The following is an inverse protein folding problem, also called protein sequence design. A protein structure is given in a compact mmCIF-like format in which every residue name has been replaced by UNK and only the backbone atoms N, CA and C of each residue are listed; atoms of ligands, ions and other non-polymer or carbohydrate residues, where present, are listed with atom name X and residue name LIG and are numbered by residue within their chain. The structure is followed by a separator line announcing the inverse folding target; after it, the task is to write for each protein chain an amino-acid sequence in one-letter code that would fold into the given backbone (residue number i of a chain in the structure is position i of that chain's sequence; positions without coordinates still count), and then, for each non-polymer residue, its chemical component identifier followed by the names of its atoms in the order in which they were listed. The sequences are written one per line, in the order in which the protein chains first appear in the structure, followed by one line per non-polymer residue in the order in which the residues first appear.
data_IF_664846834842
#
_entry.id   IF_664846834842
#
_cell.length_a   1.000
_cell.length_b   1.000
_cell.length_c   1.000
_cell.angle_alpha   90.00
_cell.angle_beta   90.00
_cell.angle_gamma   90.00
#
_symmetry.space_group_name_H-M   'P 1'
#
loop_
_entity.id
_entity.type
_entity.pdbx_description
1 polymer ?
#
# COMPACT_ATOMS: atom_id res chain seq x y z
N UNK A 1 14.52 0.55 -26.41
CA UNK A 1 13.38 1.02 -25.61
C UNK A 1 14.16 0.51 -24.26
N UNK A 2 14.41 1.56 -23.08
CA UNK A 2 15.05 1.38 -21.82
C UNK A 2 13.41 0.94 -21.38
N UNK A 3 14.12 -0.32 -20.84
CA UNK A 3 12.74 -1.26 -19.51
C UNK A 3 12.59 -0.24 -18.61
N UNK A 4 11.56 0.21 -18.41
CA UNK A 4 11.30 0.36 -17.08
C UNK A 4 10.82 -0.56 -15.99
N UNK A 5 11.41 -0.57 -14.42
CA UNK A 5 11.04 -1.92 -13.46
C UNK A 5 9.86 -1.02 -13.06
N UNK A 6 8.93 -2.27 -12.55
CA UNK A 6 7.61 -1.81 -11.83
C UNK A 6 7.54 -2.89 -10.85
N UNK A 7 7.04 -2.30 -9.57
CA UNK A 7 6.23 -3.01 -8.56
C UNK A 7 4.39 -2.41 -8.34
N UNK A 8 3.81 -3.38 -8.54
CA UNK A 8 2.40 -3.18 -8.65
C UNK A 8 2.10 -4.06 -7.14
N UNK A 9 0.63 -3.01 -6.14
CA UNK A 9 0.38 -3.37 -5.21
C UNK A 9 -0.75 -3.66 -5.18
N UNK A 10 -1.63 -4.84 -5.18
CA UNK A 10 -2.89 -5.35 -5.60
C UNK A 10 -3.53 -4.78 -4.16
N UNK A 11 -4.70 -4.20 -3.74
CA UNK A 11 -5.31 -4.75 -2.98
C UNK A 11 -6.57 -5.50 -3.60
N UNK A 12 -6.74 -6.15 -2.56
CA UNK A 12 -8.15 -7.38 -2.57
C UNK A 12 -8.61 -7.87 -1.29
N UNK A 13 -10.16 -7.75 -1.48
CA UNK A 13 -11.11 -7.78 -0.49
C UNK A 13 -11.82 -9.12 -0.57
N UNK A 14 -11.72 -10.29 0.10
CA UNK A 14 -12.32 -11.67 0.26
C UNK A 14 -12.24 -11.95 1.57
N UNK A 15 -13.65 -12.89 1.33
CA UNK A 15 -13.91 -13.65 2.73
C UNK A 15 -14.05 -12.50 4.37
N UNK A 16 -13.97 -11.47 3.85
CA UNK A 16 -14.03 -10.42 5.15
C UNK A 16 -12.55 -9.95 5.83
N UNK A 17 -11.79 -10.11 4.64
CA UNK A 17 -10.30 -9.77 4.75
C UNK A 17 -10.01 -8.53 3.84
N UNK A 18 -8.70 -7.43 4.25
CA UNK A 18 -7.37 -7.09 3.19
C UNK A 18 -6.56 -7.21 3.11
N UNK A 19 -6.85 -7.70 2.01
CA UNK A 19 -4.97 -8.01 1.47
C UNK A 19 -4.21 -7.14 0.48
N UNK A 20 -3.17 -6.97 0.91
CA UNK A 20 -2.44 -6.08 0.11
C UNK A 20 -1.33 -6.65 -0.21
N UNK A 21 -1.15 -6.93 -1.90
CA UNK A 21 0.14 -7.70 -1.68
C UNK A 21 1.04 -6.41 -3.11
N UNK A 22 2.06 -6.69 -2.46
CA UNK A 22 3.29 -5.65 -3.21
C UNK A 22 4.49 -6.63 -4.11
N UNK A 23 4.59 -6.59 -5.37
CA UNK A 23 5.28 -7.64 -6.03
C UNK A 23 5.90 -7.03 -7.15
N UNK A 24 6.89 -7.07 -8.00
CA UNK A 24 7.70 -6.84 -8.90
C UNK A 24 9.64 -6.39 -8.56
N UNK A 25 10.11 -5.48 -9.23
CA UNK A 25 11.28 -5.07 -9.25
C UNK A 25 11.53 -3.87 -9.48
N UNK A 26 12.45 -3.19 -8.26
CA UNK A 26 12.70 -1.73 -8.86
C UNK A 26 13.95 -1.58 -9.45
N UNK A 27 14.65 -0.51 -10.33
CA UNK A 27 15.79 -0.24 -10.57
C UNK A 27 16.48 1.04 -10.81
N UNK A 28 16.54 1.23 -9.27
CA UNK A 28 16.85 2.24 -8.28
C UNK A 28 18.26 3.40 -9.19
N UNK A 29 18.58 2.86 -10.10
CA UNK A 29 19.54 3.78 -10.97
C UNK A 29 19.02 5.24 -10.87
N UNK A 30 19.63 6.07 -10.67
CA UNK A 30 19.28 7.84 -10.59
C UNK A 30 18.19 7.95 -9.97
N UNK A 31 17.85 6.70 -8.74
CA UNK A 31 17.15 7.36 -7.83
C UNK A 31 18.07 8.16 -6.76
N UNK A 32 17.12 9.38 -6.23
CA UNK A 32 17.45 9.90 -5.49
C UNK A 32 17.93 9.80 -3.56
N UNK A 33 18.80 8.78 -3.37
CA UNK A 33 18.78 8.53 -2.22
C UNK A 33 18.28 9.98 -1.21
N UNK A 34 17.68 9.47 -0.25
CA UNK A 34 17.06 10.62 0.73
C UNK A 34 17.71 10.12 2.29
N UNK A 35 17.69 8.84 2.65
CA UNK A 35 18.03 8.39 4.35
C UNK A 35 18.42 6.82 4.43
N UNK A 36 18.48 6.72 5.35
CA UNK A 36 17.80 5.33 5.48
C UNK A 36 17.12 5.24 7.25
N UNK A 37 16.61 4.40 7.53
CA UNK A 37 15.21 3.65 8.29
C UNK A 37 16.02 2.58 8.91
N UNK A 38 16.19 2.49 10.44
CA UNK A 38 16.39 1.22 11.05
C UNK A 38 14.86 0.29 11.03
N UNK A 39 14.00 1.01 10.85
CA UNK A 39 12.31 0.41 11.16
C UNK A 39 11.56 1.25 10.98
N UNK A 40 10.14 0.85 10.37
CA UNK A 40 8.97 1.73 9.79
C UNK A 40 8.01 1.27 10.55
N UNK A 41 6.74 1.98 10.48
CA UNK A 41 5.29 1.23 11.22
C UNK A 41 4.92 0.67 10.12
N UNK A 42 4.34 -0.30 9.99
CA UNK A 42 3.57 -1.57 9.12
C UNK A 42 2.26 -1.17 9.59
N UNK A 43 1.70 -0.54 8.13
CA UNK A 43 0.02 -0.63 7.87
C UNK A 43 -0.01 0.86 6.67
N UNK A 44 -1.15 1.18 7.28
CA UNK A 44 -1.79 2.20 5.80
C UNK A 44 -2.62 3.08 7.07
N UNK A 45 -2.20 4.53 6.47
CA UNK A 45 -2.91 6.11 6.49
C UNK A 45 -3.09 6.23 5.41
N UNK A 46 -4.21 6.77 4.54
CA UNK A 46 -4.41 6.73 3.47
C UNK A 46 -5.21 7.97 2.73
N UNK A 47 -5.08 9.19 3.90
CA UNK A 47 -5.30 10.72 3.54
C UNK A 47 -4.43 11.49 2.96
N UNK A 48 -4.56 12.83 2.42
CA UNK A 48 -3.82 13.15 2.22
C UNK A 48 -2.27 14.27 2.56
N UNK A 49 -2.58 14.64 3.52
CA UNK A 49 -1.93 15.37 4.27
C UNK A 49 -0.49 14.91 5.10
N UNK A 50 -0.69 13.24 5.36
CA UNK A 50 0.32 12.34 5.69
C UNK A 50 0.01 11.17 5.43
N UNK A 51 0.14 10.57 4.25
CA UNK A 51 -0.05 9.01 4.03
C UNK A 51 0.72 8.44 3.91
N UNK A 52 0.73 6.92 4.62
CA UNK A 52 1.83 5.69 4.44
C UNK A 52 1.50 5.02 4.00
N UNK A 53 2.07 3.57 3.09
CA UNK A 53 1.76 2.52 2.60
C UNK A 53 2.91 1.49 3.19
N UNK A 54 2.64 0.53 3.78
CA UNK A 54 3.85 -0.35 4.29
C UNK A 54 3.89 -1.78 4.46
N UNK A 55 3.15 -2.25 3.25
CA UNK A 55 3.19 -3.79 3.09
C UNK A 55 4.37 -5.04 3.27
N UNK A 56 5.26 -4.39 3.83
CA UNK A 56 6.53 -5.50 4.61
C UNK A 56 6.58 -5.10 5.42
N UNK A 57 7.52 -6.04 5.81
CA UNK A 57 7.72 -6.70 7.61
C UNK A 57 8.55 -5.88 8.55
N UNK A 58 8.92 -4.13 8.14
CA UNK A 58 8.74 -3.41 9.02
C UNK A 58 10.71 -3.59 9.52
N UNK A 59 11.27 -3.85 8.66
CA UNK A 59 13.05 -3.92 8.42
C UNK A 59 13.77 -2.53 8.36
N UNK A 60 14.74 -2.79 8.49
CA UNK A 60 15.75 -1.21 8.10
C UNK A 60 15.72 -1.24 6.32
N UNK A 61 15.45 0.29 5.89
CA UNK A 61 15.29 0.52 4.62
C UNK A 61 16.12 1.57 4.18
N UNK A 62 16.92 1.77 2.80
CA UNK A 62 16.93 2.82 2.25
C UNK A 62 15.65 3.34 1.70
N UNK A 63 15.99 5.02 1.64
CA UNK A 63 14.67 5.76 1.67
C UNK A 63 15.19 6.18 0.21
N UNK A 64 14.30 6.56 -1.21
CA UNK A 64 14.74 7.18 -1.96
C UNK A 64 13.04 8.33 -2.27
N UNK A 65 13.41 9.51 -2.82
CA UNK A 65 12.58 10.21 -3.41
C UNK A 65 11.17 10.39 -4.45
N UNK A 66 10.13 10.35 -4.11
CA UNK A 66 9.78 9.84 -5.62
C UNK A 66 9.56 11.12 -6.08
N UNK A 67 9.78 11.11 -7.28
CA UNK A 67 9.66 12.24 -8.48
C UNK A 67 7.95 12.41 -8.62
N UNK A 68 6.78 11.81 -8.43
CA UNK A 68 5.48 11.83 -8.71
C UNK A 68 4.84 10.67 -7.96
N UNK A 69 3.66 10.98 -7.39
CA UNK A 69 2.85 10.52 -6.25
C UNK A 69 1.64 11.11 -6.39
N UNK A 70 0.43 10.25 -6.02
CA UNK A 70 -0.95 11.08 -5.60
C UNK A 70 -1.10 12.01 -4.63
N UNK A 71 -2.44 12.53 -4.42
CA UNK A 71 -2.19 13.70 -3.16
C UNK A 71 -3.02 12.71 -2.14
N UNK A 72 -3.40 11.87 -2.30
CA UNK A 72 -3.97 10.56 -1.64
C UNK A 72 -5.08 9.09 -2.44
N UNK A 73 -5.04 8.34 -1.27
CA UNK A 73 -5.52 6.93 -1.79
C UNK A 73 -6.69 6.35 -1.06
N UNK A 74 -7.10 7.38 -0.45
CA UNK A 74 -8.28 6.93 0.72
C UNK A 74 -8.34 8.77 1.44
N UNK A 75 -9.37 8.57 2.72
CA UNK A 75 -9.85 9.35 2.95
C UNK A 75 -9.28 9.53 4.78
N UNK A 76 -9.33 8.73 5.24
CA UNK A 76 -8.85 8.43 6.89
C UNK A 76 -7.57 8.82 7.18
N UNK A 77 -7.27 9.39 8.53
CA UNK A 77 -6.36 10.06 8.85
C UNK A 77 -5.87 9.36 10.09
N UNK A 78 -6.61 8.08 10.30
CA UNK A 78 -6.21 6.98 11.68
C UNK A 78 -5.05 6.17 10.85
N UNK A 79 -4.25 5.41 11.68
CA UNK A 79 -3.69 4.66 11.09
C UNK A 79 -4.29 3.11 11.50
N UNK A 80 -4.26 2.53 10.53
CA UNK A 80 -4.42 0.82 10.57
C UNK A 80 -3.03 0.17 10.77
N UNK A 81 -3.30 -0.71 11.78
CA UNK A 81 -2.14 -2.05 12.09
C UNK A 81 -3.17 -3.24 11.76
N UNK A 82 -2.34 -3.62 10.33
CA UNK A 82 -2.21 -4.95 9.63
C UNK A 82 -2.76 -6.32 10.69
N UNK A 83 -3.21 -7.47 11.20
CA UNK A 83 -3.34 -8.31 11.55
C UNK A 83 -1.96 -9.54 10.97
N UNK A 84 -1.47 -9.12 9.60
CA UNK A 84 -0.16 -9.76 9.67
C UNK A 84 0.53 -8.74 8.42
N UNK A 85 2.24 -8.95 8.52
CA UNK A 85 2.83 -8.60 7.42
C UNK A 85 3.91 -9.31 7.43
N UNK A 86 4.07 -9.71 6.10
CA UNK A 86 5.54 -10.73 5.61
C UNK A 86 6.07 -10.25 4.67
N UNK A 87 7.27 -10.87 3.97
CA UNK A 87 7.71 -10.44 2.84
C UNK A 87 8.74 -9.09 3.25
N UNK A 88 9.94 -9.01 1.98
CA UNK A 88 10.69 -7.55 1.77
C UNK A 88 9.75 -6.54 2.21
N UNK A 89 10.97 -5.83 3.31
CA UNK A 89 11.24 -4.40 3.63
C UNK A 89 11.06 -3.44 2.77
N UNK A 90 9.26 -3.15 2.35
CA UNK A 90 9.18 -2.15 1.71
C UNK A 90 7.83 -1.30 2.21
N UNK A 91 7.95 0.36 1.72
CA UNK A 91 6.45 1.32 2.37
C UNK A 91 6.71 2.09 1.35
N UNK A 92 6.13 2.90 1.28
CA UNK A 92 5.51 3.75 0.41
C UNK A 92 5.37 4.98 1.51
N UNK A 93 5.71 6.57 1.68
CA UNK A 93 5.56 7.67 2.70
C UNK A 93 5.08 8.84 1.72
N UNK A 94 4.34 9.92 2.45
CA UNK A 94 4.29 10.96 1.81
C UNK A 94 3.53 12.35 2.83
N UNK A 95 4.14 13.31 3.04
CA UNK A 95 3.45 14.34 3.83
C UNK A 95 2.77 15.68 3.00
N UNK A 96 2.47 16.03 2.66
CA UNK A 96 1.96 17.24 2.46
C UNK A 96 2.39 18.72 3.02
N UNK A 97 3.59 18.69 3.42
CA UNK A 97 3.86 20.03 4.04
C UNK A 97 5.51 20.22 5.04
N UNK A 98 5.89 18.84 4.86
CA UNK A 98 7.49 19.09 5.34
C UNK A 98 8.63 18.18 5.23
N UNK A 99 8.64 16.85 3.67
CA UNK A 99 9.55 16.36 3.12
C UNK A 99 9.42 15.92 2.00
N UNK A 100 10.28 15.50 1.16
CA UNK A 100 9.72 14.93 -0.16
C UNK A 100 9.44 13.41 0.21
N UNK A 101 8.29 13.09 -0.57
CA UNK A 101 7.38 11.59 -0.76
C UNK A 101 8.59 10.80 -0.98
N UNK A 102 8.18 9.23 -0.29
CA UNK A 102 9.61 8.43 -0.52
C UNK A 102 9.38 7.15 -0.58
N UNK A 103 10.14 6.08 -1.16
CA UNK A 103 9.82 4.93 -1.33
C UNK A 103 11.34 4.06 -0.27
N UNK A 104 10.59 3.03 0.38
CA UNK A 104 11.50 2.68 1.54
C UNK A 104 11.89 1.21 0.56
N UNK A 105 13.34 0.51 0.32
CA UNK A 105 13.44 -0.42 -0.09
C UNK A 105 14.29 -1.34 1.30
N UNK A 106 15.01 -2.52 0.93
CA UNK A 106 15.74 -3.28 1.82
C UNK A 106 16.97 -2.75 2.07
N UNK A 107 17.78 -2.71 2.94
CA UNK A 107 18.91 -1.73 3.20
C UNK A 107 19.97 -2.89 3.04
N UNK A 108 19.89 -2.77 1.94
CA UNK A 108 21.13 -4.03 0.91
C UNK A 108 21.66 -2.66 -0.30
N UNK A 109 22.79 -2.75 -0.15
CA UNK A 109 24.11 -1.25 -1.68
C UNK A 109 23.01 -2.19 -2.82
N UNK A 110 22.22 -2.65 -2.99
CA UNK A 110 21.72 -3.29 -4.82
C UNK A 110 21.31 -2.51 -5.35
N UNK A 111 21.66 -1.97 -6.21
CA UNK A 111 20.60 -1.19 -7.70
C UNK A 111 19.35 -1.77 -7.77
N UNK A 112 19.04 -3.36 -7.78
CA UNK A 112 17.93 -3.97 -8.24
C UNK A 112 17.11 -4.21 -7.26
N UNK A 113 16.15 -4.14 -6.67
CA UNK A 113 15.67 -4.60 -5.94
C UNK A 113 14.22 -5.59 -5.78
N UNK A 114 13.96 -6.55 -6.15
CA UNK A 114 13.10 -7.47 -6.13
C UNK A 114 12.06 -7.41 -4.71
N UNK A 115 11.28 -7.02 -5.19
CA UNK A 115 9.96 -6.74 -4.25
C UNK A 115 9.14 -7.79 -3.95
N UNK A 116 8.65 -8.63 -2.97
CA UNK A 116 7.42 -9.37 -2.56
C UNK A 116 7.16 -9.28 -1.13
N UNK A 117 5.80 -8.72 -0.88
CA UNK A 117 5.65 -8.06 0.11
C UNK A 117 3.73 -8.33 0.48
N UNK A 118 3.46 -9.06 1.19
CA UNK A 118 1.99 -8.97 1.77
C UNK A 118 1.99 -8.38 3.31
N UNK A 119 0.07 -7.38 3.27
CA UNK A 119 0.01 -7.28 4.62
C UNK A 119 -1.42 -7.69 4.72
N UNK A 120 -1.76 -7.61 6.08
CA UNK A 120 -3.58 -7.98 5.73
C UNK A 120 -4.28 -7.63 6.68
N UNK A 121 -5.42 -7.24 6.53
CA UNK A 121 -6.36 -6.82 7.95
C UNK A 121 -7.31 -7.72 8.00
N UNK A 122 -7.46 -8.79 8.75
CA UNK A 122 -8.65 -9.77 8.94
C UNK A 122 -9.95 -9.15 9.43
N UNK A 123 -10.90 -9.10 9.11
CA UNK A 123 -12.19 -8.80 9.26
C UNK A 123 -12.43 -7.23 8.91
N UNK A 124 -11.55 -6.87 7.94
CA UNK A 124 -11.73 -5.60 7.33
C UNK A 124 -12.47 -5.55 6.11
N UNK A 125 -13.14 -4.41 5.44
CA UNK A 125 -13.27 -3.99 3.96
C UNK A 125 -12.32 -2.87 3.66
N UNK A 126 -12.48 -3.08 2.47
CA UNK A 126 -11.76 -1.14 1.65
C UNK A 126 -12.28 -0.29 2.21
N UNK A 127 -13.81 -0.64 2.36
CA UNK A 127 -14.23 0.75 3.12
C UNK A 127 -13.97 1.20 4.47
N UNK A 128 -13.79 0.29 5.60
CA UNK A 128 -13.62 0.18 6.79
C UNK A 128 -11.98 0.70 6.93
N UNK A 129 -11.35 0.79 5.77
CA UNK A 129 -9.59 1.20 5.51
C UNK A 129 -10.11 2.39 5.09
N UNK A 130 -11.08 3.21 4.76
CA UNK A 130 -11.51 4.30 3.94
C UNK A 130 -10.88 4.70 3.00
N UNK A 131 -10.18 3.54 2.11
CA UNK A 131 -9.85 3.66 0.84
C UNK A 131 -10.35 3.92 -0.36
N UNK A 132 -9.97 4.78 -1.65
CA UNK A 132 -10.65 4.87 -2.32
C UNK A 132 -10.21 4.21 -3.81
N UNK A 133 -11.16 3.64 -4.47
CA UNK A 133 -10.91 2.73 -5.36
C UNK A 133 -10.67 3.55 -6.32
N UNK A 134 -9.50 2.78 -7.20
CA UNK A 134 -8.37 3.82 -8.30
C UNK A 134 -7.46 3.03 -8.47
N UNK A 135 -6.64 3.61 -10.27
CA UNK A 135 -5.56 3.11 -9.69
C UNK A 135 -3.89 4.51 -9.56
N UNK A 136 -3.47 4.01 -8.49
CA UNK A 136 -2.56 5.19 -8.18
C UNK A 136 -1.19 5.02 -8.63
N UNK A 137 -0.66 6.30 -9.38
CA UNK A 137 0.85 5.73 -9.74
C UNK A 137 1.90 6.57 -9.20
N UNK A 138 3.29 6.15 -8.50
CA UNK A 138 3.53 6.49 -8.13
C UNK A 138 5.40 6.47 -9.09
N UNK A 139 6.16 7.08 -9.22
CA UNK A 139 7.49 7.36 -10.14
C UNK A 139 8.73 7.64 -9.61
N UNK A 140 9.59 6.76 -9.90
CA UNK A 140 11.04 6.86 -9.74
C UNK A 140 12.07 7.81 -11.58
N UNK A 141 12.83 7.97 -11.18
CA UNK A 141 13.32 7.97 -12.71
C UNK A 141 13.31 6.96 -13.63
N UNK A 142 13.69 6.01 -13.44
CA UNK A 142 13.65 4.67 -14.15
C UNK A 142 12.37 3.53 -13.90
N UNK A 143 11.68 3.86 -12.94
CA UNK A 143 10.76 2.71 -11.98
C UNK A 143 9.28 3.54 -12.12
N UNK A 144 8.39 2.54 -11.91
CA UNK A 144 6.77 3.55 -11.55
C UNK A 144 6.55 1.75 -10.48
N UNK A 145 5.57 2.69 -9.85
CA UNK A 145 4.76 1.64 -8.28
C UNK A 145 3.55 2.12 -8.65
N UNK A 146 2.57 1.23 -9.06
CA UNK A 146 1.35 1.49 -9.08
C UNK A 146 0.49 0.54 -7.73
N UNK A 147 -0.59 1.05 -7.28
CA UNK A 147 -1.60 0.66 -6.41
C UNK A 147 -2.59 0.63 -6.78
N UNK A 148 -3.04 -0.33 -6.92
CA UNK A 148 -4.35 -0.65 -7.41
C UNK A 148 -5.43 -1.37 -6.09
N UNK A 149 -6.60 -0.45 -6.17
CA UNK A 149 -7.61 -0.39 -5.19
C UNK A 149 -8.83 -0.52 -5.73
N UNK A 150 -9.25 -2.37 -6.05
CA UNK A 150 -10.75 -2.43 -6.25
C UNK A 150 -11.57 -1.80 -6.33
N UNK A 151 -13.14 -1.61 -7.50
CA UNK A 151 -14.17 -1.04 -6.71
C UNK A 151 -14.77 -2.30 -5.52
N UNK A 152 -15.26 -1.90 -4.30
CA UNK A 152 -15.72 -2.75 -3.55
C UNK A 152 -16.50 -3.52 -4.71
N UNK A 153 -16.80 -5.06 -4.58
CA UNK A 153 -17.81 -6.05 -4.56
C UNK A 153 -18.40 -6.12 -3.62
N UNK A 154 -19.67 -5.28 -3.12
CA UNK A 154 -20.23 -5.06 -2.34
C UNK A 154 -20.10 -6.62 -1.60
N UNK A 155 -20.36 -7.05 -0.48
CA UNK A 155 -20.15 -8.53 -0.02
C UNK A 155 -22.01 -8.57 0.28
N UNK A 156 -22.49 -10.16 -0.05
CA UNK A 156 -23.86 -10.24 -0.04
C UNK A 156 -24.47 -9.73 0.65
N UNK A 157 -25.69 -9.20 0.82
CA UNK A 157 -26.58 -8.60 0.83
C UNK A 157 -27.03 -9.63 1.93
N UNK A 158 -26.65 -9.38 2.85
CA UNK A 158 -27.54 -10.07 4.37
C UNK A 158 -29.04 -9.95 4.06
N UNK A 159 -29.61 -10.67 3.06
CA UNK A 159 -31.13 -10.85 3.52
C UNK A 159 -31.81 -11.32 4.75
N UNK A 160 -31.99 -11.06 5.73
CA UNK A 160 -32.50 -11.56 6.68
C UNK A 160 -33.79 -12.40 6.01
N UNK A 161 -33.74 -13.38 5.95
CA UNK A 161 -35.22 -14.03 6.06
C UNK A 161 -36.11 -13.01 7.11
N UNK A 162 -36.74 -12.56 6.61
CA UNK A 162 -38.33 -12.27 6.93
C UNK A 162 -38.90 -13.36 7.67
N UNK A 163 -38.43 -13.71 8.59
CA UNK A 163 -39.32 -15.16 8.94
C UNK A 163 -40.86 -14.41 9.87
N UNK A 164 -41.26 -14.57 8.56
CA UNK A 164 -42.58 -14.30 8.77
C UNK A 164 -43.37 -15.19 9.57
N UNK A 165 -44.30 -14.41 10.76
CA UNK A 165 -45.03 -15.01 10.83
C UNK A 165 -45.92 -15.40 10.11
N UNK A 166 -46.36 -16.97 10.32
CA UNK A 166 -47.71 -17.43 9.79
C UNK A 166 -48.29 -17.94 11.20
N UNK A 167 -49.53 -17.23 11.27
CA UNK A 167 -50.39 -17.25 12.48
C UNK A 167 -51.13 -18.71 11.92
N UNK A 168 -50.99 -19.21 13.13
CA UNK A 168 -52.48 -19.92 13.23
C UNK A 168 -53.11 -20.47 14.47
#
# INVERSE_FOLDING_TARGET
MTSRSAVTINVTESNGDVVFSANGTLLLAEAQSYAQSQSYPVGVVSTSRNWTLAPGGGGATYLYELKSFPNSFGTSTKFFSPSSSTGTSFYLWGNQGFDPALVGVPANNDVVQSISATMEFSGMTIADLHLTPGTYNYSLPRDSITLIIPSSVGGPNLRVPDSGLTGV
#
